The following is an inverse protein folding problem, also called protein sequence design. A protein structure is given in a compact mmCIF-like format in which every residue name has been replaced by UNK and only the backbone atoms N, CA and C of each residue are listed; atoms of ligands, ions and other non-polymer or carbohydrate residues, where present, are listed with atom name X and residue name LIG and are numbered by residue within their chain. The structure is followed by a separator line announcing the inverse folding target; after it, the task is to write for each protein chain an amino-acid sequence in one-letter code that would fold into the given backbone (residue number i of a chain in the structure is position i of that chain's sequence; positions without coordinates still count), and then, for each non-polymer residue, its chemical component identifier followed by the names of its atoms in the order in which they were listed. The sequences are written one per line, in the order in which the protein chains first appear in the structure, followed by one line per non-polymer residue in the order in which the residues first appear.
data_IF_319373510090
#
_entry.id   IF_319373510090
#
_cell.length_a   1.000
_cell.length_b   1.000
_cell.length_c   1.000
_cell.angle_alpha   90.00
_cell.angle_beta   90.00
_cell.angle_gamma   90.00
#
_symmetry.space_group_name_H-M   'P 1'
#
loop_
_entity.id
_entity.type
_entity.pdbx_description
1 polymer ?
#
# COMPACT_ATOMS: atom_id res chain seq x y z
N UNK A 1 7.20 24.37 -1.19
CA UNK A 1 7.90 23.12 -0.75
C UNK A 1 9.16 23.14 -0.85
N UNK A 2 10.32 22.44 -0.31
CA UNK A 2 11.11 21.76 -0.87
C UNK A 2 10.90 20.17 -0.68
N UNK A 3 11.31 19.79 -2.09
CA UNK A 3 11.00 18.56 -2.47
C UNK A 3 12.64 17.87 -3.11
N UNK A 4 12.90 16.99 -2.50
CA UNK A 4 13.80 16.17 -2.92
C UNK A 4 13.62 14.92 -3.82
N UNK A 5 14.18 15.04 -5.44
CA UNK A 5 14.09 14.22 -6.18
C UNK A 5 15.53 12.94 -6.55
N UNK A 6 15.32 12.09 -6.59
CA UNK A 6 16.20 10.82 -6.94
C UNK A 6 15.88 9.87 -7.80
N UNK A 7 16.65 9.22 -8.34
CA UNK A 7 16.45 7.98 -9.79
C UNK A 7 17.15 7.18 -9.34
N UNK A 8 17.64 6.09 -9.81
CA UNK A 8 18.09 5.11 -10.29
C UNK A 8 18.47 5.55 -11.80
N UNK A 9 19.42 5.11 -12.59
CA UNK A 9 20.25 4.95 -14.01
C UNK A 9 18.81 5.38 -15.17
N UNK A 10 17.70 4.40 -15.04
CA UNK A 10 16.28 4.37 -15.40
C UNK A 10 16.11 5.46 -15.40
N UNK A 11 15.65 5.88 -14.19
CA UNK A 11 15.06 6.87 -13.82
C UNK A 11 15.41 8.36 -13.89
N UNK A 12 17.00 8.50 -14.80
CA UNK A 12 17.73 9.98 -14.76
C UNK A 12 17.12 10.81 -15.92
N UNK A 13 16.62 10.82 -16.60
CA UNK A 13 15.87 11.84 -17.48
C UNK A 13 14.52 12.05 -16.88
N UNK A 14 14.01 11.08 -16.33
CA UNK A 14 12.68 11.36 -15.89
C UNK A 14 12.95 12.59 -14.69
N UNK A 15 13.82 12.39 -13.67
CA UNK A 15 14.07 12.72 -12.66
C UNK A 15 14.52 14.60 -12.98
N UNK A 16 15.23 14.98 -14.12
CA UNK A 16 15.02 16.75 -14.68
C UNK A 16 13.87 16.85 -15.21
N UNK A 17 13.10 16.40 -15.67
CA UNK A 17 12.15 16.81 -16.28
C UNK A 17 10.82 16.79 -15.10
N UNK A 18 10.86 15.99 -13.84
CA UNK A 18 10.20 16.48 -12.68
C UNK A 18 10.65 17.90 -11.88
N UNK A 19 12.18 17.64 -11.94
CA UNK A 19 12.91 19.02 -11.08
C UNK A 19 12.41 20.18 -11.78
N UNK A 20 12.58 20.63 -13.15
CA UNK A 20 11.58 21.57 -14.20
C UNK A 20 10.14 21.75 -13.75
N UNK A 21 9.67 20.45 -13.80
CA UNK A 21 8.07 21.06 -13.30
C UNK A 21 7.97 21.43 -12.58
N UNK A 22 8.78 21.04 -11.01
CA UNK A 22 8.17 21.29 -9.73
C UNK A 22 9.02 22.96 -9.43
N UNK A 23 9.98 23.48 -10.15
CA UNK A 23 9.75 25.52 -10.06
C UNK A 23 9.10 25.55 -10.79
N UNK A 24 8.54 25.12 -12.31
CA UNK A 24 7.12 25.79 -13.25
C UNK A 24 6.02 25.75 -12.19
N UNK A 25 5.82 24.89 -11.29
CA UNK A 25 5.04 24.59 -10.01
C UNK A 25 5.57 25.85 -8.94
N UNK A 26 6.42 26.39 -8.86
CA UNK A 26 6.81 27.24 -7.79
C UNK A 26 7.58 26.70 -6.47
N UNK A 27 8.16 25.37 -6.82
CA UNK A 27 8.41 24.67 -5.71
C UNK A 27 10.20 24.48 -5.66
N UNK A 28 10.82 24.07 -4.69
CA UNK A 28 12.24 23.98 -4.52
C UNK A 28 12.13 22.22 -4.59
N UNK A 29 12.62 21.88 -6.02
CA UNK A 29 13.35 20.92 -6.61
C UNK A 29 14.56 20.61 -6.01
N UNK A 30 15.26 19.59 -5.20
CA UNK A 30 16.60 19.32 -4.61
C UNK A 30 17.35 17.88 -5.53
N UNK A 31 17.80 18.16 -5.79
CA UNK A 31 18.65 16.81 -6.95
C UNK A 31 19.42 16.02 -5.92
N UNK A 32 19.06 14.62 -5.27
CA UNK A 32 19.31 14.23 -4.55
C UNK A 32 20.08 12.26 -5.65
N UNK A 33 20.60 13.27 -7.05
CA UNK A 33 21.03 11.97 -7.54
C UNK A 33 20.83 10.75 -8.53
N UNK A 34 20.78 9.98 -8.84
CA UNK A 34 22.40 10.04 -9.22
C UNK A 34 22.80 11.23 -10.49
N UNK A 35 24.21 11.80 -10.62
CA UNK A 35 24.69 12.68 -11.71
C UNK A 35 24.45 12.41 -12.92
N UNK A 36 24.58 11.17 -13.12
CA UNK A 36 24.64 10.61 -14.56
C UNK A 36 23.46 9.67 -14.66
N UNK A 37 23.75 8.56 -16.05
CA UNK A 37 22.60 7.89 -16.43
C UNK A 37 23.55 6.06 -16.59
N UNK A 38 25.06 5.98 -15.67
CA UNK A 38 25.56 4.69 -15.10
C UNK A 38 24.65 4.30 -14.34
N UNK A 39 25.13 3.16 -14.65
CA UNK A 39 24.49 1.92 -13.68
C UNK A 39 25.02 2.32 -11.96
N UNK A 40 23.86 2.59 -11.42
CA UNK A 40 23.71 2.77 -9.97
C UNK A 40 22.62 1.46 -9.52
N UNK A 41 22.71 1.82 -7.88
CA UNK A 41 22.03 1.17 -6.60
C UNK A 41 21.16 1.54 -6.27
N UNK A 42 19.75 1.62 -6.33
CA UNK A 42 18.98 2.24 -6.40
C UNK A 42 18.53 2.58 -4.57
N UNK A 43 18.95 1.51 -3.62
CA UNK A 43 18.74 1.97 -2.04
C UNK A 43 19.21 3.28 -1.44
N UNK A 44 20.93 3.68 -2.30
CA UNK A 44 21.38 4.88 -1.67
C UNK A 44 20.99 6.13 -1.96
N UNK A 45 20.01 6.16 -3.24
CA UNK A 45 19.20 7.63 -3.74
C UNK A 45 18.30 7.76 -2.95
N UNK A 46 17.38 6.36 -3.02
CA UNK A 46 16.36 6.00 -2.34
C UNK A 46 16.76 6.46 -0.33
N UNK A 47 17.85 6.01 0.24
CA UNK A 47 18.04 6.59 1.36
C UNK A 47 18.45 7.89 1.53
N UNK A 48 18.86 8.39 0.82
CA UNK A 48 19.20 9.94 0.58
C UNK A 48 17.87 10.92 0.95
N UNK A 49 16.84 10.56 -0.16
CA UNK A 49 15.10 11.23 -0.01
C UNK A 49 14.88 10.69 1.04
N UNK A 50 14.51 9.73 1.50
CA UNK A 50 14.04 9.00 2.89
C UNK A 50 14.44 9.40 3.90
N UNK A 51 15.78 9.54 4.26
CA UNK A 51 16.39 10.51 5.31
C UNK A 51 16.05 12.06 5.24
N UNK A 52 16.37 12.64 4.30
CA UNK A 52 15.80 14.19 4.09
C UNK A 52 14.37 14.26 4.58
N UNK A 53 13.26 13.50 4.80
CA UNK A 53 11.93 13.14 4.59
C UNK A 53 11.36 13.08 6.25
N UNK A 54 12.12 12.05 6.56
CA UNK A 54 12.64 11.52 7.62
C UNK A 54 12.82 12.47 9.22
N UNK A 55 14.02 13.54 8.47
CA UNK A 55 14.35 14.13 9.31
C UNK A 55 13.66 15.95 9.05
N UNK A 56 12.77 15.89 8.21
CA UNK A 56 12.08 16.95 8.11
C UNK A 56 13.51 18.26 7.24
N UNK A 57 14.23 17.98 6.92
CA UNK A 57 15.68 18.47 6.13
C UNK A 57 14.55 19.08 4.61
N UNK A 58 13.56 18.16 4.24
CA UNK A 58 12.56 18.69 2.81
C UNK A 58 11.22 18.40 3.88
N UNK A 59 10.18 18.50 2.91
CA UNK A 59 8.32 18.30 3.09
C UNK A 59 8.31 17.13 2.08
N UNK A 60 8.80 16.82 1.32
CA UNK A 60 8.59 15.30 0.45
C UNK A 60 9.49 14.47 -0.50
N UNK A 61 9.04 13.48 -0.95
CA UNK A 61 10.17 13.10 -1.76
C UNK A 61 9.48 12.57 -3.30
N UNK A 62 10.35 12.80 -3.63
CA UNK A 62 9.88 11.51 -5.48
C UNK A 62 11.06 11.06 -5.97
N UNK A 63 11.13 9.62 -6.35
CA UNK A 63 11.56 8.60 -6.59
C UNK A 63 11.48 7.93 -7.40
N UNK A 64 12.60 7.57 -8.83
CA UNK A 64 12.43 7.31 -9.75
C UNK A 64 13.31 6.11 -10.01
N UNK A 65 12.60 4.90 -10.28
CA UNK A 65 13.53 3.77 -10.54
C UNK A 65 12.64 2.78 -12.04
N UNK A 66 13.07 1.92 -12.56
CA UNK A 66 12.45 0.74 -13.47
C UNK A 66 11.12 0.69 -13.57
N UNK A 67 10.67 -0.01 -11.94
CA UNK A 67 9.19 0.03 -11.75
C UNK A 67 8.80 0.94 -10.49
N UNK A 68 9.48 1.74 -9.85
CA UNK A 68 9.13 2.59 -8.32
C UNK A 68 9.27 1.74 -7.29
N UNK A 69 9.24 0.21 -7.52
CA UNK A 69 9.00 -0.85 -6.15
C UNK A 69 9.82 -0.47 -5.54
N UNK A 70 11.59 -0.62 -6.01
CA UNK A 70 12.65 -0.85 -5.09
C UNK A 70 12.41 0.30 -4.10
N UNK A 71 12.80 1.33 -5.02
CA UNK A 71 13.08 2.68 -4.11
C UNK A 71 11.76 2.67 -3.27
N UNK A 72 10.68 2.41 -3.37
CA UNK A 72 9.43 2.33 -2.41
C UNK A 72 9.49 1.45 -1.16
N UNK A 73 10.29 0.24 -1.54
CA UNK A 73 10.47 -0.51 -0.35
C UNK A 73 11.69 -0.13 0.46
N UNK A 74 12.58 0.91 0.23
CA UNK A 74 13.92 0.76 1.17
C UNK A 74 13.50 2.33 1.28
N UNK A 75 12.54 3.34 0.95
CA UNK A 75 12.20 4.56 1.62
C UNK A 75 11.61 4.65 2.75
N UNK A 76 10.50 3.34 2.68
CA UNK A 76 9.30 2.87 4.19
C UNK A 76 10.68 2.34 5.08
N UNK A 77 11.92 2.13 4.66
CA UNK A 77 12.63 1.87 5.84
C UNK A 77 12.94 2.87 6.85
N UNK A 78 12.64 3.89 6.71
CA UNK A 78 12.54 5.03 7.23
C UNK A 78 11.61 5.19 7.94
N UNK A 79 11.77 5.74 9.20
CA UNK A 79 11.20 6.58 10.51
C UNK A 79 10.05 7.51 10.30
N UNK A 80 8.69 7.78 10.51
CA UNK A 80 8.13 8.59 9.65
C UNK A 80 8.31 8.66 7.86
N UNK A 81 8.43 7.68 7.18
CA UNK A 81 8.53 7.97 5.82
C UNK A 81 7.21 6.91 5.36
N UNK A 82 6.32 7.18 4.45
CA UNK A 82 5.61 6.61 3.77
C UNK A 82 5.93 6.82 2.04
N UNK A 83 6.31 6.14 1.57
CA UNK A 83 6.44 6.24 0.45
C UNK A 83 5.35 5.51 -0.70
N UNK A 84 5.20 5.71 -1.47
CA UNK A 84 3.70 4.80 -2.33
C UNK A 84 4.39 4.73 -3.40
N UNK A 85 4.11 3.82 -4.20
CA UNK A 85 4.32 3.41 -5.69
C UNK A 85 2.88 3.48 -6.43
N UNK A 86 3.00 4.71 -6.87
CA UNK A 86 2.07 4.98 -8.04
C UNK A 86 1.80 4.67 -9.08
N UNK A 87 0.91 4.17 -10.27
CA UNK A 87 0.72 3.65 -11.33
C UNK A 87 0.06 4.78 -12.19
N UNK A 88 -1.01 5.44 -11.93
CA UNK A 88 -2.00 6.52 -12.60
C UNK A 88 -2.66 7.70 -11.43
N UNK A 89 -3.44 8.63 -11.93
CA UNK A 89 -3.84 10.09 -11.29
C UNK A 89 -4.54 9.35 -9.68
N UNK A 90 -5.39 8.51 -10.17
CA UNK A 90 -6.05 8.17 -8.64
C UNK A 90 -4.88 7.32 -7.69
N UNK A 91 -4.29 6.51 -7.86
CA UNK A 91 -3.29 6.23 -6.95
C UNK A 91 -2.39 7.20 -6.04
N UNK A 92 -2.26 7.97 -7.25
CA UNK A 92 -1.13 9.38 -6.86
C UNK A 92 -1.82 10.09 -5.86
N UNK A 93 -3.48 10.85 -6.38
CA UNK A 93 -3.76 11.22 -5.52
C UNK A 93 -4.60 10.41 -4.24
N UNK A 94 -4.87 9.04 -4.25
CA UNK A 94 -5.36 8.50 -2.65
C UNK A 94 -4.06 8.39 -2.07
N UNK A 95 -2.80 8.17 -2.86
CA UNK A 95 -1.66 8.29 -1.92
C UNK A 95 -1.47 9.26 -0.77
N UNK A 96 -1.86 10.82 -1.64
CA UNK A 96 -2.06 11.90 -0.39
C UNK A 96 -3.13 12.05 -0.04
N UNK A 97 -4.35 11.47 -0.36
CA UNK A 97 -5.52 12.14 0.14
C UNK A 97 -5.79 11.42 1.64
N UNK A 98 -5.16 9.59 1.49
CA UNK A 98 -5.77 9.20 2.79
C UNK A 98 -4.60 8.39 3.48
N UNK A 99 -3.23 8.33 2.73
CA UNK A 99 -2.24 7.93 3.26
C UNK A 99 -1.28 8.73 3.63
N UNK A 100 -1.84 10.43 4.19
CA UNK A 100 -0.63 11.10 3.76
C UNK A 100 0.55 10.69 3.00
N UNK A 101 0.98 10.17 2.40
CA UNK A 101 2.24 9.73 1.47
C UNK A 101 3.28 11.24 1.64
N UNK A 102 4.26 11.07 2.18
CA UNK A 102 5.60 12.07 2.06
C UNK A 102 6.28 11.49 0.87
N UNK A 103 6.24 10.71 0.47
CA UNK A 103 7.35 10.18 -0.69
C UNK A 103 6.61 9.41 -1.98
N UNK A 104 6.47 9.99 -3.46
CA UNK A 104 6.13 9.27 -4.38
C UNK A 104 6.60 8.69 -5.41
N UNK A 105 6.32 7.56 -4.97
CA UNK A 105 7.74 6.69 -5.95
C UNK A 105 6.90 5.87 -7.20
N UNK A 106 7.84 6.48 -8.59
CA UNK A 106 7.15 6.54 -10.19
C UNK A 106 7.94 5.32 -10.96
N UNK A 107 7.88 5.16 -11.91
CA UNK A 107 8.01 3.73 -12.77
C UNK A 107 8.77 4.86 -13.98
N UNK A 108 9.99 4.73 -13.99
CA UNK A 108 10.54 4.85 -15.68
C UNK A 108 9.93 4.24 -16.91
N UNK A 109 10.17 2.76 -16.52
CA UNK A 109 9.71 1.98 -17.84
C UNK A 109 8.32 1.78 -18.09
N UNK A 110 7.05 2.06 -17.13
CA UNK A 110 5.71 1.97 -17.25
C UNK A 110 5.28 3.20 -17.85
N UNK A 111 5.69 4.41 -17.69
CA UNK A 111 4.87 5.65 -17.38
C UNK A 111 5.60 6.65 -18.60
N UNK A 112 4.69 6.80 -18.90
CA UNK A 112 5.00 8.07 -20.33
C UNK A 112 4.97 9.24 -19.58
N UNK A 113 5.75 10.48 -20.40
CA UNK A 113 6.27 11.70 -19.57
C UNK A 113 4.66 12.57 -19.27
N UNK A 114 3.64 12.29 -20.61
CA UNK A 114 2.94 13.20 -19.98
C UNK A 114 1.53 12.86 -18.66
N UNK A 115 1.95 11.44 -18.36
CA UNK A 115 1.07 10.64 -16.98
C UNK A 115 2.04 10.83 -16.10
N UNK A 116 3.46 11.14 -15.65
CA UNK A 116 4.26 11.17 -15.04
C UNK A 116 4.05 12.77 -14.39
N UNK A 117 4.17 13.65 -15.51
CA UNK A 117 3.73 15.35 -14.91
C UNK A 117 2.10 15.62 -14.78
N UNK A 118 1.37 14.98 -14.55
CA UNK A 118 -0.29 15.01 -14.83
C UNK A 118 0.30 14.06 -13.40
N UNK A 119 0.85 13.03 -13.11
CA UNK A 119 0.78 12.35 -11.49
C UNK A 119 1.56 13.33 -10.86
N UNK A 120 2.33 13.87 -10.88
CA UNK A 120 3.18 14.89 -10.19
C UNK A 120 2.84 15.81 -9.52
N UNK A 121 1.87 16.53 -10.27
CA UNK A 121 1.04 17.70 -10.28
C UNK A 121 0.02 17.20 -9.40
N UNK A 122 -0.77 16.63 -9.48
CA UNK A 122 -1.84 16.14 -8.76
C UNK A 122 -1.61 15.75 -7.02
N UNK A 123 0.01 14.81 -7.44
CA UNK A 123 0.26 14.21 -6.01
C UNK A 123 0.64 15.39 -4.86
N UNK A 124 1.69 16.67 -5.74
CA UNK A 124 1.79 17.80 -4.93
C UNK A 124 0.85 18.65 -4.42
N UNK A 125 -0.22 18.62 -5.22
CA UNK A 125 -1.64 19.53 -5.05
C UNK A 125 -2.58 19.49 -4.23
N UNK A 126 -2.37 17.73 -3.85
CA UNK A 126 -3.25 16.88 -3.08
C UNK A 126 -2.77 17.37 -1.90
N UNK A 127 -4.30 17.78 -0.61
CA UNK A 127 -4.06 18.01 0.54
C UNK A 127 -4.35 16.35 1.29
N UNK A 128 -3.87 16.41 2.51
CA UNK A 128 -4.35 15.46 3.11
C UNK A 128 -5.88 15.30 4.14
N UNK A 129 -6.86 14.60 4.31
CA UNK A 129 -7.91 14.51 4.06
C UNK A 129 -8.04 14.36 5.78
N UNK A 130 -7.33 13.85 6.60
CA UNK A 130 -7.29 13.66 7.83
C UNK A 130 -8.47 12.91 8.25
N UNK A 131 -8.92 13.45 9.57
CA UNK A 131 -10.16 12.30 10.39
C UNK A 131 -10.29 10.59 10.28
N UNK A 132 -10.38 9.91 9.78
CA UNK A 132 -10.08 8.81 9.71
C UNK A 132 -9.10 7.92 9.40
N UNK A 133 -8.00 8.88 8.62
CA UNK A 133 -6.96 8.67 7.99
C UNK A 133 -5.60 8.79 8.68
N UNK A 134 -5.79 9.72 9.56
CA UNK A 134 -5.28 10.27 10.59
C UNK A 134 -5.27 9.53 11.70
N UNK A 135 -6.06 8.58 11.84
CA UNK A 135 -6.14 7.32 13.19
C UNK A 135 -5.41 6.27 12.51
N UNK A 136 -5.59 6.09 11.30
CA UNK A 136 -4.49 5.07 10.80
C UNK A 136 -2.99 5.50 10.66
N UNK A 137 -2.82 6.51 10.21
CA UNK A 137 -1.43 6.78 10.34
C UNK A 137 -0.87 6.61 11.65
N UNK A 138 -1.45 7.13 12.37
CA UNK A 138 -1.02 6.59 14.35
C UNK A 138 -0.83 5.59 14.22
N UNK A 139 -1.89 4.20 13.63
CA UNK A 139 -1.48 3.01 13.44
C UNK A 139 -0.33 2.39 12.90
N UNK A 140 0.19 2.78 12.24
CA UNK A 140 1.45 2.86 11.68
C UNK A 140 2.61 3.41 12.43
N UNK A 141 2.57 4.59 12.85
CA UNK A 141 3.48 5.18 13.68
C UNK A 141 4.01 4.01 14.74
N UNK A 142 3.04 3.87 15.26
CA UNK A 142 3.02 2.45 16.52
C UNK A 142 3.36 1.27 15.99
N UNK A 143 3.28 1.04 15.17
CA UNK A 143 3.97 -0.32 14.12
C UNK A 143 5.55 -0.10 14.03
N UNK A 144 6.28 1.19 13.49
CA UNK A 144 7.31 1.54 13.46
C UNK A 144 8.10 1.79 14.64
N UNK A 145 7.15 2.09 15.39
CA UNK A 145 8.07 2.21 17.02
C UNK A 145 7.90 0.75 17.58
N UNK A 146 8.03 -0.27 16.91
CA UNK A 146 7.70 -1.67 17.74
C UNK A 146 6.27 -1.93 18.75
N UNK A 147 5.53 -1.05 18.62
CA UNK A 147 3.82 -1.40 19.70
C UNK A 147 3.11 -1.84 18.42
N UNK A 148 2.92 -2.98 18.56
CA UNK A 148 2.28 -4.24 18.08
C UNK A 148 1.39 -4.05 19.40
N UNK A 149 0.22 -3.48 19.05
CA UNK A 149 -0.90 -3.97 20.34
C UNK A 149 -1.74 -5.05 19.98
N UNK A 150 -1.95 -5.88 20.92
CA UNK A 150 -2.93 -7.09 20.92
C UNK A 150 -4.35 -7.01 20.81
N UNK A 151 -4.61 -6.21 20.74
CA UNK A 151 -5.92 -5.16 21.23
C UNK A 151 -6.75 -5.08 20.28
N UNK A 152 -6.23 -4.90 18.91
CA UNK A 152 -6.66 -4.67 17.43
C UNK A 152 -6.97 -6.12 17.10
N UNK A 153 -6.16 -7.02 17.75
CA UNK A 153 -7.19 -8.84 16.92
C UNK A 153 -7.76 -8.99 17.76
N UNK A 154 -9.02 -8.83 18.17
CA UNK A 154 -10.47 -9.10 18.65
C UNK A 154 -11.29 -8.31 18.85
N UNK A 155 -12.07 -8.46 17.61
CA UNK A 155 -13.86 -7.82 18.02
C UNK A 155 -14.68 -8.10 16.68
N UNK A 156 -15.26 -9.69 16.87
CA UNK A 156 -16.41 -10.11 16.01
C UNK A 156 -16.23 -11.58 16.43
N UNK A 157 -15.91 -12.25 17.58
CA UNK A 157 -16.39 -13.54 17.32
C UNK A 157 -16.83 -13.87 18.56
N UNK A 158 -17.87 -13.63 19.23
CA UNK A 158 -18.66 -13.86 20.15
C UNK A 158 -20.30 -14.04 19.72
N UNK A 159 -21.01 -14.89 19.81
CA UNK A 159 -21.92 -15.09 18.92
C UNK A 159 -22.96 -16.18 18.71
N UNK A 160 -22.82 -17.31 19.05
CA UNK A 160 -23.76 -18.83 19.02
C UNK A 160 -23.81 -19.90 20.25
N UNK A 161 -23.40 -19.33 21.50
CA UNK A 161 -23.38 -20.82 22.42
C UNK A 161 -24.67 -21.74 21.92
N UNK A 162 -24.05 -23.14 20.96
CA UNK A 162 -24.75 -24.17 20.91
C UNK A 162 -24.85 -25.11 21.88
N UNK A 163 -25.96 -25.25 22.38
CA UNK A 163 -25.73 -26.35 23.78
C UNK A 163 -25.16 -27.86 23.13
N UNK A 164 -24.31 -28.05 24.61
CA UNK A 164 -24.17 -29.54 24.59
C UNK A 164 -24.78 -30.32 24.34
N UNK A 165 -24.95 -31.57 23.24
CA UNK A 165 -25.10 -32.51 22.71
C UNK A 165 -24.78 -33.72 23.24
N UNK A 166 -25.02 -34.23 24.41
CA UNK A 166 -24.51 -35.38 24.94
C UNK A 166 -24.72 -36.84 23.70
N UNK A 167 -23.67 -37.55 23.38
CA UNK A 167 -24.48 -39.04 22.64
C UNK A 167 -25.09 -40.05 23.30
N UNK A 168 -26.16 -40.03 22.16
CA UNK A 168 -27.53 -40.72 22.57
C UNK A 168 -26.97 -41.97 22.07
N UNK A 169 -27.08 -43.06 23.28
CA UNK A 169 -26.70 -44.41 23.26
C UNK A 169 -28.05 -44.89 22.56
N UNK A 170 -28.33 -45.91 22.02
CA UNK A 170 -29.31 -46.73 21.36
C UNK A 170 -29.34 -47.22 22.07
N UNK A 171 -31.34 -47.63 22.06
CA UNK A 171 -31.84 -49.29 23.14
C UNK A 171 -32.98 -49.46 21.60
N UNK A 172 -32.72 -50.92 21.86
CA UNK A 172 -33.32 -51.81 20.89
C UNK A 172 -34.41 -52.12 21.34
N UNK A 173 -35.57 -51.89 20.36
CA UNK A 173 -37.12 -53.04 20.37
C UNK A 173 -37.69 -52.30 19.52
N UNK A 174 -38.07 -53.66 18.41
CA UNK A 174 -38.81 -54.88 18.79
C UNK A 174 -40.13 -55.33 18.96
N UNK A 175 -40.35 -55.34 17.95
CA UNK A 175 -42.20 -55.86 17.41
C UNK A 175 -42.43 -55.90 16.28
N UNK A 176 -42.85 -56.83 14.95
CA UNK A 176 -43.47 -57.08 14.29
C UNK A 176 -44.71 -57.83 14.53
N UNK A 177 -45.81 -57.92 13.59
CA UNK A 177 -46.33 -57.75 12.20
C UNK A 177 -47.67 -57.51 11.68
N UNK A 178 -47.38 -57.60 10.27
CA UNK A 178 -48.64 -58.39 9.85
C UNK A 178 -49.63 -57.41 8.82
N UNK A 179 -49.43 -58.12 7.45
CA UNK A 179 -50.81 -57.61 6.52
C UNK A 179 -50.27 -57.22 5.03
N UNK A 180 -50.63 -58.10 4.24
CA UNK A 180 -50.01 -58.44 2.72
C UNK A 180 -51.57 -58.22 2.46
N UNK A 181 -51.48 -58.33 1.02
CA UNK A 181 -50.89 -58.91 0.24
C UNK A 181 -51.48 -58.15 -1.16
N UNK A 182 -50.74 -58.11 -2.19
CA UNK A 182 -51.06 -58.46 -3.76
C UNK A 182 -51.18 -57.37 -4.66
N UNK A 183 -50.77 -56.93 -6.23
CA UNK A 183 -50.18 -57.89 -7.05
C UNK A 183 -50.08 -57.31 -8.41
N UNK A 184 -49.10 -57.71 -9.38
CA UNK A 184 -49.19 -57.91 -11.02
C UNK A 184 -48.19 -56.59 -11.58
N UNK A 185 -47.63 -56.79 -12.70
CA UNK A 185 -46.96 -57.99 -13.18
C UNK A 185 -46.75 -56.88 -14.83
N UNK A 186 -45.14 -57.40 -15.02
CA UNK A 186 -45.22 -57.38 -16.57
C UNK A 186 -44.80 -55.95 -17.52
N UNK A 187 -43.91 -55.35 -18.01
CA UNK A 187 -43.12 -56.40 -19.13
C UNK A 187 -42.62 -55.25 -20.19
N UNK A 188 -41.14 -55.86 -20.81
CA UNK A 188 -40.75 -55.42 -21.97
C UNK A 188 -39.93 -53.76 -22.11
#
# INVERSE_FOLDING_TARGET
MRIAVASDHRGYAVKDKILALLADMGHVGIDAGPEDCQSVDYPEFAAAVAGSVSDGTVDRGILICGTGIGMCIAANKFRGVRAAPCHDDLTAEMSRLHNDANVLCLSADLLGDRLVNRMVEIWVRTEFEGGRHARRLEQIARLEAGLTSPETMGAERNGSSEPSAQPATLPMIGGDPAGGPASVASSS
#
